data_IF_127602795622
#
_entry.id   IF_127602795622
#
_cell.length_a   1.000
_cell.length_b   1.000
_cell.length_c   1.000
_cell.angle_alpha   90.00
_cell.angle_beta   90.00
_cell.angle_gamma   90.00
#
_symmetry.space_group_name_H-M   'P 1'
#
loop_
_entity.id
_entity.type
_entity.pdbx_description
1 polymer ?
#
# COMPACT_ATOMS: atom_id res chain seq x y z
N UNK A 1 -10.92 9.29 -11.63
CA UNK A 1 -11.53 9.28 -10.33
C UNK A 1 -10.13 9.97 -9.74
N UNK A 2 -10.00 11.07 -8.41
CA UNK A 2 -9.15 12.04 -8.27
C UNK A 2 -9.32 11.10 -6.34
N UNK A 3 -8.29 10.19 -6.23
CA UNK A 3 -7.26 9.97 -5.09
C UNK A 3 -6.94 10.62 -4.16
N UNK A 4 -6.64 10.87 -2.78
CA UNK A 4 -6.05 11.10 -1.83
C UNK A 4 -4.40 10.97 -2.09
N UNK A 5 -3.59 11.50 -1.47
CA UNK A 5 -2.31 11.03 -1.13
C UNK A 5 -1.95 11.49 0.47
N UNK A 6 -0.94 10.56 0.74
CA UNK A 6 -0.40 9.81 1.68
C UNK A 6 0.96 11.05 1.79
N UNK A 7 0.62 12.29 2.90
CA UNK A 7 1.45 13.08 3.76
C UNK A 7 1.97 12.54 4.65
N UNK A 8 3.11 13.68 5.26
CA UNK A 8 3.35 12.97 6.68
C UNK A 8 2.62 12.97 7.34
N UNK A 9 2.04 13.70 7.78
CA UNK A 9 0.52 13.95 8.56
C UNK A 9 0.37 12.92 8.83
N UNK A 10 -0.71 12.01 7.28
CA UNK A 10 -1.26 11.23 7.38
C UNK A 10 -0.29 9.65 7.59
N UNK A 11 0.68 9.43 7.09
CA UNK A 11 1.91 8.36 7.44
C UNK A 11 1.95 8.29 9.22
N UNK A 12 2.20 9.36 9.58
CA UNK A 12 2.25 9.58 11.39
C UNK A 12 0.83 8.92 11.81
N UNK A 13 -0.19 9.28 11.32
CA UNK A 13 -1.43 8.92 11.85
C UNK A 13 -1.52 7.48 11.60
N UNK A 14 -1.47 6.97 10.29
CA UNK A 14 -1.22 6.02 10.38
C UNK A 14 -0.52 4.97 10.97
N UNK A 15 1.05 5.51 11.28
CA UNK A 15 1.55 4.59 11.98
C UNK A 15 1.29 4.71 13.95
N UNK A 16 0.21 5.56 14.43
CA UNK A 16 -0.07 5.64 15.22
C UNK A 16 -1.36 4.60 15.46
N UNK A 17 -2.28 4.67 14.70
CA UNK A 17 -3.41 3.48 14.41
C UNK A 17 -3.06 2.35 14.87
N UNK A 18 -1.66 1.66 13.58
CA UNK A 18 -1.04 0.13 13.46
C UNK A 18 -0.16 0.02 14.66
N UNK A 19 0.07 -0.74 15.38
CA UNK A 19 1.41 -1.36 16.18
C UNK A 19 2.23 -2.19 15.41
N UNK A 20 2.04 -1.92 14.48
CA UNK A 20 2.78 -2.89 13.01
C UNK A 20 3.50 -1.72 12.39
N UNK A 21 5.20 -2.45 11.38
CA UNK A 21 5.44 -1.87 10.70
C UNK A 21 4.48 -1.42 9.59
N UNK A 22 4.80 0.10 9.48
CA UNK A 22 4.94 1.07 8.07
C UNK A 22 6.16 1.33 7.54
N UNK A 23 6.20 0.96 6.08
CA UNK A 23 7.27 1.16 5.59
C UNK A 23 7.25 2.08 4.56
N UNK A 24 8.27 2.81 4.26
CA UNK A 24 8.18 4.12 3.27
C UNK A 24 9.80 4.59 2.84
N UNK A 25 10.55 3.33 3.13
CA UNK A 25 11.98 3.87 2.49
C UNK A 25 12.04 3.60 1.00
N UNK A 26 13.12 4.05 0.50
CA UNK A 26 12.87 4.12 -1.07
C UNK A 26 12.97 2.47 -1.65
N UNK A 27 13.90 1.72 -0.90
CA UNK A 27 13.59 -0.07 -1.59
C UNK A 27 12.57 -0.73 -1.39
N UNK A 28 12.02 -0.65 0.22
CA UNK A 28 10.70 -1.18 -0.27
C UNK A 28 9.32 -0.14 -0.75
N UNK A 29 9.55 0.76 -1.40
CA UNK A 29 8.93 1.48 -2.30
C UNK A 29 9.42 1.02 -3.72
N UNK A 30 10.57 0.91 -4.05
CA UNK A 30 11.10 0.21 -5.42
C UNK A 30 10.34 -1.47 -5.39
N UNK A 31 10.60 -2.02 -4.17
CA UNK A 31 10.01 -3.39 -4.78
C UNK A 31 8.89 -3.39 -4.49
N UNK A 32 8.06 -2.84 -4.20
CA UNK A 32 6.49 -3.13 -4.04
C UNK A 32 5.98 -2.23 -5.47
N UNK A 33 6.85 -1.74 -6.00
CA UNK A 33 6.17 -0.85 -7.43
C UNK A 33 6.02 -1.74 -8.66
N UNK A 34 6.46 -3.27 -8.39
CA UNK A 34 6.47 -4.12 -9.45
C UNK A 34 5.56 -5.67 -8.75
N UNK A 35 5.11 -6.42 -9.72
CA UNK A 35 4.98 -7.68 -9.33
C UNK A 35 6.39 -8.24 -10.89
N UNK A 36 6.00 -9.88 -10.91
CA UNK A 36 6.62 -10.88 -12.11
C UNK A 36 5.76 -10.72 -13.65
N UNK A 37 4.85 -9.24 -13.90
CA UNK A 37 4.23 -9.52 -14.86
C UNK A 37 5.33 -8.02 -16.11
N UNK A 38 5.73 -8.71 -17.18
CA UNK A 38 6.81 -8.11 -18.04
C UNK A 38 6.18 -6.98 -18.17
N UNK A 39 5.06 -6.89 -18.81
CA UNK A 39 4.58 -5.41 -19.77
C UNK A 39 3.73 -4.49 -18.55
N UNK A 40 3.54 -4.64 -17.06
CA UNK A 40 2.84 -4.19 -16.63
C UNK A 40 3.91 -2.64 -16.12
N UNK A 41 3.55 -1.34 -16.52
CA UNK A 41 4.58 -0.40 -16.02
C UNK A 41 4.32 -0.26 -14.08
N UNK A 42 5.64 -0.37 -13.74
CA UNK A 42 5.82 0.30 -12.28
C UNK A 42 5.21 1.33 -11.88
N UNK A 43 4.35 1.19 -10.68
CA UNK A 43 3.95 2.16 -9.63
C UNK A 43 4.18 2.14 -8.51
N UNK A 44 5.16 3.29 -7.90
CA UNK A 44 5.47 2.89 -6.60
C UNK A 44 4.57 3.24 -5.70
N UNK A 45 4.04 2.23 -4.50
CA UNK A 45 3.07 2.90 -3.79
C UNK A 45 3.60 4.19 -2.50
N UNK A 46 2.59 4.62 -1.66
CA UNK A 46 3.55 5.87 -0.82
C UNK A 46 3.65 5.18 0.70
N UNK A 47 3.38 4.11 0.93
CA UNK A 47 3.57 2.87 1.96
C UNK A 47 3.34 1.94 1.68
N UNK A 48 4.13 0.88 2.54
CA UNK A 48 3.70 -0.95 2.62
C UNK A 48 3.51 -1.46 4.05
N UNK A 49 1.81 -1.54 4.49
CA UNK A 49 1.79 -1.98 5.82
C UNK A 49 1.21 -3.87 5.63
N UNK A 50 2.27 -4.57 6.67
CA UNK A 50 2.12 -5.92 7.35
C UNK A 50 1.07 -6.22 8.28
N UNK A 51 -0.30 -6.44 8.20
CA UNK A 51 -0.82 -6.47 8.63
C UNK A 51 -0.90 -8.30 9.16
N UNK A 52 -1.03 -8.34 10.61
CA UNK A 52 -1.05 -9.49 10.85
C UNK A 52 -2.44 -10.31 11.46
N UNK A 53 -3.44 -9.50 11.70
CA UNK A 53 -4.75 -9.73 12.19
C UNK A 53 -5.71 -9.23 11.21
N UNK A 54 -7.22 -9.43 11.01
CA UNK A 54 -8.05 -9.13 10.75
C UNK A 54 -8.52 -7.90 10.87
N UNK A 55 -8.08 -7.03 12.25
CA UNK A 55 -8.76 -6.08 13.19
C UNK A 55 -7.62 -5.12 12.62
N UNK A 56 -6.48 -5.01 12.34
CA UNK A 56 -5.62 -4.45 11.28
C UNK A 56 -5.91 -3.64 9.84
N UNK A 57 -6.18 -4.98 9.53
CA UNK A 57 -6.82 -4.97 7.88
C UNK A 57 -8.39 -4.39 8.23
N UNK A 58 -9.25 -4.04 8.87
CA UNK A 58 -10.13 -3.42 9.02
C UNK A 58 -9.68 -1.86 9.31
N UNK A 59 -8.81 -1.83 10.48
CA UNK A 59 -8.22 -0.73 11.04
C UNK A 59 -7.62 0.05 9.42
N UNK A 60 -6.77 -0.40 8.58
CA UNK A 60 -6.00 0.26 7.45
C UNK A 60 -7.39 0.37 5.98
N UNK A 61 -8.16 -0.72 6.22
CA UNK A 61 -9.41 0.08 4.93
C UNK A 61 -10.49 0.51 5.30
N UNK A 62 -10.34 0.67 6.75
CA UNK A 62 -11.35 2.23 7.42
C UNK A 62 -10.63 3.67 7.26
N UNK A 63 -9.05 3.30 7.74
CA UNK A 63 -8.44 4.56 7.48
C UNK A 63 -8.63 5.56 5.88
N UNK A 64 -7.94 4.59 5.01
CA UNK A 64 -8.15 4.53 3.35
C UNK A 64 -9.31 5.10 2.83
N UNK A 65 -10.72 4.69 3.83
CA UNK A 65 -11.63 4.91 3.00
C UNK A 65 -12.14 6.36 3.29
N UNK A 66 -11.83 6.85 4.56
CA UNK A 66 -11.97 8.13 5.21
C UNK A 66 -11.23 9.06 4.26
N UNK A 67 -9.77 8.49 3.89
CA UNK A 67 -8.97 9.79 3.26
C UNK A 67 -8.56 9.24 1.72
N UNK A 68 -9.70 9.00 1.42
CA UNK A 68 -9.74 8.22 -0.17
C UNK A 68 -9.10 7.56 -0.85
N UNK A 69 -7.57 6.90 0.22
CA UNK A 69 -6.40 5.92 -0.33
C UNK A 69 -6.43 5.24 -1.28
N UNK A 70 -6.46 4.73 -2.11
CA UNK A 70 -6.14 3.74 -2.60
C UNK A 70 -5.73 2.50 -2.06
N UNK A 71 -6.13 0.95 -1.88
CA UNK A 71 -4.93 -0.20 -1.60
C UNK A 71 -5.22 -0.84 -2.48
N UNK A 72 -3.72 -1.70 -2.48
CA UNK A 72 -3.37 -2.55 -3.64
C UNK A 72 -3.26 -3.75 -2.35
N UNK A 73 -4.07 -4.91 -2.53
CA UNK A 73 -3.76 -5.90 -1.39
C UNK A 73 -2.45 -6.92 -2.20
N UNK A 74 -2.09 -7.00 -1.90
CA UNK A 74 -0.51 -7.98 -2.05
C UNK A 74 -0.39 -9.27 -1.10
N UNK A 75 -0.12 -10.47 -2.03
CA UNK A 75 0.32 -11.69 -1.07
C UNK A 75 2.31 -11.56 -0.97
N UNK A 76 2.51 -12.31 -2.35
CA UNK A 76 3.80 -12.87 -2.55
C UNK A 76 4.55 -11.33 -3.38
N UNK A 77 3.75 -11.26 -4.24
CA UNK A 77 3.88 -10.70 -5.32
C UNK A 77 4.45 -11.13 -6.87
N UNK A 78 4.03 -12.41 -7.00
CA UNK A 78 4.25 -13.21 -8.10
C UNK A 78 3.74 -13.25 -9.23
N UNK A 79 2.55 -12.67 -8.84
CA UNK A 79 1.10 -12.80 -10.41
C UNK A 79 1.91 -12.53 -11.78
N UNK A 80 1.33 -12.52 -12.66
CA UNK A 80 1.68 -12.14 -14.07
C UNK A 80 0.56 -11.60 -15.09
N UNK A 81 -0.38 -10.93 -14.23
CA UNK A 81 -1.49 -10.25 -14.57
C UNK A 81 -1.35 -8.83 -13.83
N UNK A 82 -0.32 -8.28 -13.71
CA UNK A 82 -0.45 -7.01 -12.53
C UNK A 82 -1.21 -6.66 -11.41
N UNK A 83 -1.71 -8.00 -10.96
CA UNK A 83 -2.63 -7.34 -9.90
C UNK A 83 -2.32 -6.68 -8.84
N UNK A 84 -0.96 -7.16 -8.57
CA UNK A 84 -0.46 -7.03 -7.61
C UNK A 84 0.61 -5.51 -7.36
N UNK A 85 0.47 -5.05 -8.32
CA UNK A 85 0.89 -3.37 -8.84
C UNK A 85 0.20 -2.08 -8.44
N UNK A 86 0.54 -1.55 -8.10
CA UNK A 86 -0.45 -0.03 -7.48
C UNK A 86 -0.51 0.69 -8.55
N UNK A 87 -2.16 0.53 -9.00
CA UNK A 87 -2.52 1.81 -10.41
C UNK A 87 -2.48 3.15 -10.16
N UNK A 88 -3.02 3.04 -8.79
CA UNK A 88 -3.00 5.02 -8.07
C UNK A 88 -2.46 5.43 -6.78
N UNK A 89 -0.78 4.65 -6.65
CA UNK A 89 0.22 5.08 -5.57
C UNK A 89 -0.85 4.51 -4.31
N UNK A 90 -0.92 4.86 -3.30
CA UNK A 90 -0.90 4.81 -1.78
C UNK A 90 -0.71 3.90 -1.56
N UNK A 91 -1.19 2.96 -0.35
CA UNK A 91 -1.26 1.61 0.45
C UNK A 91 -0.85 0.16 -0.77
N UNK A 92 0.03 -0.18 -0.41
CA UNK A 92 0.40 -1.14 -0.51
C UNK A 92 0.19 -2.54 0.64
N UNK A 93 -0.72 -3.36 1.03
CA UNK A 93 -1.30 -4.30 1.95
C UNK A 93 -0.78 -5.69 1.69
N UNK A 94 0.04 -6.27 2.47
CA UNK A 94 1.17 -7.07 2.28
C UNK A 94 0.87 -8.56 3.41
#
# INVERSE_FOLDING_TARGET
MKYGQLNAHLIEELQRLLQIPVKYDEESLDRYSRDETAEVKAVRPEVITFPVSTAEVSKIMRFANEHMIPVTPRGAGTGLSGGAVPSFRGIVMS
#
